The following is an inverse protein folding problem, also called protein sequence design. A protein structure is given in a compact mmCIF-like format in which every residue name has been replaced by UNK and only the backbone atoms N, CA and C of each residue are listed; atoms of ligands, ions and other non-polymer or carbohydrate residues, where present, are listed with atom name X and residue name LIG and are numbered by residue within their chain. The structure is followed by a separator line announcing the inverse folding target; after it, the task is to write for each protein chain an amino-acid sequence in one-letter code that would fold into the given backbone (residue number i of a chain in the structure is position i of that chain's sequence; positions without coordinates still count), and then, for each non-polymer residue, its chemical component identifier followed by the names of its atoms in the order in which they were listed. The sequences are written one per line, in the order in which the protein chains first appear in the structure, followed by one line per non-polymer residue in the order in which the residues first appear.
data_IF_581637450160
#
_entry.id   IF_581637450160
#
_cell.length_a   1.000
_cell.length_b   1.000
_cell.length_c   1.000
_cell.angle_alpha   90.00
_cell.angle_beta   90.00
_cell.angle_gamma   90.00
#
_symmetry.space_group_name_H-M   'P 1'
#
loop_
_entity.id
_entity.type
_entity.pdbx_description
1 polymer ?
#
# COMPACT_ATOMS: atom_id res chain seq x y z
N UNK A 1 16.66 3.83 -7.18
CA UNK A 1 15.98 2.93 -5.75
C UNK A 1 14.31 2.80 -6.08
N UNK A 2 13.87 3.87 -5.12
CA UNK A 2 12.35 4.46 -4.77
C UNK A 2 11.42 3.90 -5.80
N UNK A 3 11.69 4.60 -7.25
CA UNK A 3 10.91 4.29 -8.72
C UNK A 3 10.88 2.81 -8.97
N UNK A 4 11.62 1.62 -8.82
CA UNK A 4 11.80 0.43 -8.94
C UNK A 4 10.76 -0.71 -7.68
N UNK A 5 11.05 0.39 -6.91
CA UNK A 5 10.51 -0.37 -5.68
C UNK A 5 9.24 -0.36 -5.66
N UNK A 6 8.02 1.21 -6.24
CA UNK A 6 7.32 1.51 -6.25
C UNK A 6 6.28 0.88 -7.58
N UNK A 7 6.59 1.47 -8.37
CA UNK A 7 5.96 1.10 -9.94
C UNK A 7 5.81 -0.31 -10.13
N UNK A 8 7.29 -0.82 -9.93
CA UNK A 8 7.32 -2.16 -10.55
C UNK A 8 7.22 -3.17 -8.85
N UNK A 9 7.10 -2.77 -7.67
CA UNK A 9 7.57 -4.09 -6.89
C UNK A 9 8.47 -3.97 -6.67
N UNK A 10 9.66 -3.88 -6.82
CA UNK A 10 11.02 -4.58 -7.26
C UNK A 10 11.92 -4.72 -5.90
N UNK A 11 11.47 -6.04 -4.97
CA UNK A 11 12.17 -6.47 -3.60
C UNK A 11 14.03 -6.00 -3.83
N UNK A 12 14.27 -5.98 -4.43
CA UNK A 12 15.73 -5.86 -4.17
C UNK A 12 15.86 -4.17 -4.21
N UNK A 13 15.40 -3.42 -4.62
CA UNK A 13 15.13 -2.08 -4.58
C UNK A 13 14.15 -1.53 -3.35
N UNK A 14 13.95 -2.34 -2.78
CA UNK A 14 12.90 -1.97 -1.29
C UNK A 14 14.10 -2.82 -0.12
N UNK A 15 14.79 -3.79 -0.38
CA UNK A 15 15.73 -4.26 0.12
C UNK A 15 17.04 -2.97 0.52
N UNK A 16 17.03 -2.56 -0.97
CA UNK A 16 18.66 -1.58 -0.36
C UNK A 16 17.77 0.01 -0.09
N UNK A 17 16.18 -0.13 0.10
CA UNK A 17 16.25 1.43 0.53
C UNK A 17 15.73 1.23 2.44
N UNK A 18 15.37 -0.32 2.54
CA UNK A 18 15.43 -0.58 3.52
C UNK A 18 16.77 -0.61 4.28
N UNK A 19 17.63 -0.69 3.74
CA UNK A 19 19.16 -1.03 4.27
C UNK A 19 19.74 0.23 4.19
N UNK A 20 19.66 1.15 3.49
CA UNK A 20 19.68 2.36 3.85
C UNK A 20 19.05 3.74 4.78
N UNK A 21 18.43 2.96 5.41
CA UNK A 21 17.81 3.91 6.79
C UNK A 21 18.35 3.72 8.03
N UNK A 22 19.88 2.50 8.39
CA UNK A 22 20.54 2.41 8.79
C UNK A 22 20.33 1.03 9.40
N UNK A 23 20.76 0.47 10.64
CA UNK A 23 20.51 -0.56 11.18
C UNK A 23 19.02 -1.27 10.89
N UNK A 24 18.78 -3.01 11.22
CA UNK A 24 17.39 -2.55 11.02
C UNK A 24 16.41 -2.47 12.26
N UNK A 25 17.30 -1.89 13.48
CA UNK A 25 16.13 -1.64 14.49
C UNK A 25 15.67 -0.14 14.02
N UNK A 26 16.90 0.89 13.78
CA UNK A 26 16.79 1.99 12.99
C UNK A 26 15.89 1.99 11.69
N UNK A 27 15.66 1.32 11.08
CA UNK A 27 14.80 1.62 10.18
C UNK A 27 13.53 0.90 10.07
N UNK A 28 13.23 0.19 10.82
CA UNK A 28 11.92 -0.45 11.39
C UNK A 28 11.37 1.21 12.39
N UNK A 29 12.28 1.88 13.21
CA UNK A 29 11.69 2.62 13.89
C UNK A 29 11.38 3.96 12.83
N UNK A 30 11.94 4.41 11.48
CA UNK A 30 12.21 5.11 11.01
C UNK A 30 10.43 5.19 10.02
N UNK A 31 10.40 4.00 9.87
CA UNK A 31 9.10 3.36 9.03
C UNK A 31 7.87 3.25 9.62
N UNK A 32 8.29 3.02 10.92
CA UNK A 32 6.92 3.33 11.69
C UNK A 32 6.77 4.55 12.76
N UNK A 33 7.45 5.48 12.66
CA UNK A 33 7.62 6.63 12.71
C UNK A 33 6.75 7.63 11.34
N UNK A 34 7.05 7.18 9.95
CA UNK A 34 6.20 7.80 8.92
C UNK A 34 4.14 6.78 9.48
N UNK A 35 4.25 5.71 9.31
CA UNK A 35 3.46 5.12 10.16
C UNK A 35 2.44 5.99 11.01
N UNK A 36 3.23 6.59 12.20
CA UNK A 36 2.27 7.42 13.10
C UNK A 36 2.11 8.25 13.22
N UNK A 37 3.06 9.23 11.82
CA UNK A 37 2.68 10.49 11.52
C UNK A 37 1.06 10.29 10.08
N UNK A 38 1.07 9.21 9.61
CA UNK A 38 0.01 8.33 9.00
C UNK A 38 -1.25 7.84 9.85
N UNK A 39 -1.30 8.53 11.34
CA UNK A 39 -2.15 7.94 11.94
C UNK A 39 -2.09 6.53 12.23
N UNK A 40 -1.53 5.88 12.08
CA UNK A 40 -1.24 4.54 12.67
C UNK A 40 -0.24 3.79 13.71
N UNK A 41 -0.05 4.81 14.89
CA UNK A 41 0.86 4.52 15.78
C UNK A 41 0.86 3.08 16.90
N UNK A 42 0.18 2.32 16.04
CA UNK A 42 -0.08 0.58 16.73
C UNK A 42 0.33 -0.48 15.74
N UNK A 43 0.81 0.40 14.73
CA UNK A 43 1.33 -0.80 13.72
C UNK A 43 3.15 -0.58 13.63
N UNK A 44 3.38 -1.75 14.41
CA UNK A 44 4.59 -1.96 14.42
C UNK A 44 5.42 -2.63 13.38
N UNK A 45 6.45 -2.15 12.61
CA UNK A 45 7.47 -2.51 11.78
C UNK A 45 7.95 -3.68 12.41
N UNK A 46 8.09 -4.84 11.81
CA UNK A 46 9.41 -6.00 12.08
C UNK A 46 10.75 -5.47 11.74
N UNK A 47 11.31 -5.28 12.73
CA UNK A 47 12.98 -4.81 12.24
C UNK A 47 13.52 -6.15 11.76
N UNK A 48 13.46 -7.30 12.35
CA UNK A 48 13.90 -8.64 12.18
C UNK A 48 13.31 -10.00 11.06
N UNK A 49 14.37 -10.28 10.09
CA UNK A 49 13.08 -11.59 9.63
C UNK A 49 12.68 -12.85 10.46
N UNK A 50 11.40 -12.86 10.80
CA UNK A 50 11.28 -13.78 11.42
C UNK A 50 10.45 -15.13 11.08
N UNK A 51 10.27 -14.48 9.78
CA UNK A 51 9.85 -15.49 8.61
C UNK A 51 10.42 -15.54 7.20
N UNK A 52 11.31 -16.55 6.85
CA UNK A 52 12.32 -16.39 5.80
C UNK A 52 11.52 -16.89 4.91
N UNK A 53 11.41 -16.90 3.44
CA UNK A 53 12.61 -16.13 2.90
C UNK A 53 11.84 -14.73 3.09
N UNK A 54 10.75 -13.71 3.62
CA UNK A 54 10.21 -12.75 3.69
C UNK A 54 10.81 -11.48 4.15
N UNK A 55 10.66 -10.46 4.13
CA UNK A 55 11.85 -9.17 4.54
C UNK A 55 11.24 -9.15 5.80
N UNK A 56 11.69 -7.67 6.63
CA UNK A 56 11.35 -7.48 7.91
C UNK A 56 10.04 -7.02 7.83
N UNK A 57 10.46 -5.85 6.83
CA UNK A 57 9.39 -5.09 6.57
C UNK A 57 8.22 -5.38 5.97
N UNK A 58 7.96 -6.52 5.42
CA UNK A 58 6.92 -7.41 4.69
C UNK A 58 6.09 -7.95 5.31
N UNK A 59 6.36 -8.36 6.51
CA UNK A 59 6.53 -9.16 7.94
C UNK A 59 5.22 -8.39 9.16
N UNK A 60 4.86 -6.96 8.27
CA UNK A 60 3.94 -5.94 9.34
C UNK A 60 3.00 -6.17 9.24
N UNK A 61 2.01 -6.66 10.28
CA UNK A 61 0.61 -7.01 10.33
C UNK A 61 0.02 -5.20 10.27
N UNK A 62 -0.57 -5.22 8.99
CA UNK A 62 -0.92 -4.07 8.98
C UNK A 62 -2.90 -4.01 8.69
N UNK A 63 -4.06 -4.02 9.61
CA UNK A 63 -5.05 -4.53 9.53
C UNK A 63 -5.66 -3.12 8.21
N UNK A 64 -6.75 -3.41 7.53
CA UNK A 64 -7.14 -3.52 6.35
C UNK A 64 -7.44 -1.77 6.68
N UNK A 65 -7.99 -1.20 7.72
CA UNK A 65 -8.37 0.04 7.81
C UNK A 65 -7.95 1.20 8.37
N UNK A 66 -6.75 0.71 9.24
CA UNK A 66 -5.59 1.21 9.15
C UNK A 66 -4.83 1.79 7.91
N UNK A 67 -4.87 0.59 7.04
CA UNK A 67 -4.32 0.78 5.81
C UNK A 67 -4.98 1.89 4.81
N UNK A 68 -5.99 1.86 4.64
CA UNK A 68 -7.25 3.09 4.16
C UNK A 68 -6.74 4.03 4.82
N UNK A 69 -7.01 4.23 6.34
CA UNK A 69 -6.48 5.58 7.48
C UNK A 69 -5.34 6.17 6.13
N UNK A 70 -4.25 5.67 6.48
CA UNK A 70 -3.18 5.88 6.30
C UNK A 70 -2.56 6.47 5.03
N UNK A 71 -3.56 5.75 3.80
CA UNK A 71 -4.01 6.10 2.67
C UNK A 71 -4.27 7.56 2.30
N UNK A 72 -5.42 8.15 3.19
CA UNK A 72 -5.90 9.03 3.17
C UNK A 72 -4.85 10.40 4.07
N UNK A 73 -4.35 9.99 5.02
CA UNK A 73 -3.70 10.40 5.55
C UNK A 73 -2.40 11.16 4.29
N UNK A 74 -2.07 10.21 3.72
CA UNK A 74 -0.80 10.16 3.39
C UNK A 74 -0.14 11.08 2.09
N UNK A 75 -1.26 12.42 1.45
CA UNK A 75 -0.56 13.12 0.67
C UNK A 75 -0.16 14.43 2.14
N UNK A 76 -0.62 14.35 3.16
CA UNK A 76 -0.20 15.59 4.12
C UNK A 76 1.46 15.08 4.66
N UNK A 77 1.82 13.76 4.75
CA UNK A 77 2.84 13.54 5.56
C UNK A 77 4.17 14.31 4.56
N UNK A 78 5.25 14.50 5.42
CA UNK A 78 6.21 15.58 5.11
C UNK A 78 6.75 14.76 3.89
N UNK A 79 6.92 15.52 2.47
CA UNK A 79 7.95 14.36 1.38
C UNK A 79 7.35 13.47 0.60
N UNK A 80 5.77 13.29 1.09
CA UNK A 80 5.27 12.21 0.29
C UNK A 80 5.15 12.44 -1.36
N UNK A 81 5.08 13.72 -2.02
CA UNK A 81 4.95 14.37 -3.29
C UNK A 81 5.41 13.53 -4.27
N UNK A 82 7.17 13.37 -3.89
CA UNK A 82 8.11 11.89 -4.99
C UNK A 82 7.44 10.51 -4.77
N UNK A 83 7.05 9.79 -3.60
CA UNK A 83 6.53 8.88 -3.51
C UNK A 83 4.87 8.97 -4.07
N UNK A 84 4.12 9.89 -3.70
CA UNK A 84 2.85 9.58 -4.70
C UNK A 84 2.95 9.86 -6.25
N UNK A 85 3.81 10.22 -6.62
CA UNK A 85 4.25 10.32 -8.01
C UNK A 85 4.24 9.30 -8.86
N UNK A 86 5.18 8.40 -7.97
CA UNK A 86 5.80 6.87 -7.96
C UNK A 86 4.39 5.99 -8.25
N UNK A 87 3.65 5.90 -6.84
CA UNK A 87 2.23 5.39 -6.84
C UNK A 87 1.21 5.48 -8.38
N UNK A 88 1.53 6.92 -8.77
CA UNK A 88 0.39 7.54 -9.93
C UNK A 88 1.17 6.51 -10.98
N UNK A 89 2.15 5.74 -11.08
CA UNK A 89 3.14 5.80 -12.86
C UNK A 89 3.52 4.12 -12.16
N UNK A 90 2.85 3.16 -11.79
CA UNK A 90 2.60 2.01 -11.62
C UNK A 90 2.80 1.37 -13.34
N UNK A 91 3.94 0.62 -13.33
CA UNK A 91 4.25 -0.39 -14.23
C UNK A 91 3.00 -1.54 -14.99
N UNK A 92 2.67 -1.95 -15.97
CA UNK A 92 1.49 -2.27 -16.76
C UNK A 92 1.60 -3.73 -16.29
N UNK A 93 2.32 -4.61 -15.51
CA UNK A 93 1.97 -5.68 -14.90
C UNK A 93 1.47 -5.88 -12.93
N UNK A 94 1.34 -4.21 -12.54
CA UNK A 94 0.94 -4.17 -10.98
C UNK A 94 -0.02 -3.17 -11.85
N UNK A 95 -0.71 -3.01 -12.53
CA UNK A 95 -1.67 -2.22 -13.36
C UNK A 95 -3.60 -3.17 -12.98
N UNK A 96 -3.98 -3.48 -11.83
CA UNK A 96 -5.15 -4.10 -11.57
C UNK A 96 -5.18 -3.44 -10.46
N UNK A 97 -7.03 -3.59 -10.26
CA UNK A 97 -7.57 -3.44 -8.82
C UNK A 97 -7.56 -1.49 -8.83
N UNK A 98 -7.11 -1.18 -7.93
CA UNK A 98 -7.70 0.48 -7.79
C UNK A 98 -6.53 1.29 -8.51
N UNK A 99 -5.70 0.42 -9.29
CA UNK A 99 -4.65 1.05 -10.07
C UNK A 99 -5.39 1.48 -11.66
N UNK A 100 -6.50 1.18 -11.76
CA UNK A 100 -7.65 1.02 -12.91
C UNK A 100 -7.93 2.60 -12.96
N UNK A 101 -8.44 2.99 -11.56
CA UNK A 101 -8.83 4.46 -11.10
C UNK A 101 -8.23 5.59 -11.62
N UNK A 102 -8.28 6.38 -12.74
CA UNK A 102 -8.09 7.42 -13.22
C UNK A 102 -7.98 8.52 -11.90
N UNK A 103 -6.94 9.07 -11.07
CA UNK A 103 -6.45 9.86 -10.23
C UNK A 103 -6.54 8.83 -9.23
N UNK A 104 -5.78 7.62 -9.21
CA UNK A 104 -5.20 7.25 -8.46
C UNK A 104 -4.00 7.40 -7.93
N UNK A 105 -3.10 7.01 -7.02
CA UNK A 105 -1.72 6.85 -6.37
C UNK A 105 -2.26 5.77 -5.31
N UNK A 106 -1.62 4.54 -5.84
CA UNK A 106 -1.36 2.82 -5.63
C UNK A 106 -0.56 2.22 -5.28
N UNK A 107 -0.65 1.44 -4.27
CA UNK A 107 0.11 0.71 -4.29
C UNK A 107 0.07 -1.00 -3.95
N UNK A 108 0.20 -2.06 -4.62
CA UNK A 108 -0.17 -3.84 -4.20
C UNK A 108 0.54 -4.35 -3.98
N UNK A 109 0.58 -5.29 -2.97
CA UNK A 109 1.15 -6.65 -2.18
C UNK A 109 -0.02 -7.67 -2.29
N UNK A 110 0.92 -9.17 -2.37
CA UNK A 110 0.92 -10.07 -2.57
C UNK A 110 1.79 -10.86 -1.94
N UNK A 111 0.75 -12.46 -1.37
CA UNK A 111 1.97 -13.56 -0.78
C UNK A 111 0.92 -14.45 0.25
N UNK A 112 1.92 -15.35 0.66
CA UNK A 112 1.19 -16.27 1.48
C UNK A 112 1.29 -15.69 2.45
N UNK A 113 -0.10 -15.50 3.72
CA UNK A 113 -0.31 -15.41 4.79
C UNK A 113 0.57 -16.51 5.84
N UNK A 114 0.80 -16.93 7.12
CA UNK A 114 1.15 -17.69 7.93
C UNK A 114 0.50 -19.10 7.68
N UNK A 115 -0.77 -19.22 7.42
CA UNK A 115 -1.51 -20.56 7.41
C UNK A 115 -1.17 -21.21 5.54
N UNK A 116 -0.52 -19.97 4.99
CA UNK A 116 -0.60 -21.03 3.17
C UNK A 116 -1.10 -20.16 2.42
N UNK A 117 -2.29 -19.46 2.91
CA UNK A 117 -3.26 -18.95 2.00
C UNK A 117 -2.95 -17.74 1.50
N UNK A 118 -3.23 -17.70 0.18
CA UNK A 118 -2.95 -16.23 -1.09
C UNK A 118 -3.91 -15.49 -0.33
N UNK A 119 -2.73 -14.06 -0.05
CA UNK A 119 -3.20 -13.38 0.22
C UNK A 119 -2.92 -12.01 -1.12
N UNK A 120 -3.76 -11.16 -1.66
CA UNK A 120 -3.57 -10.07 -2.34
C UNK A 120 -4.15 -8.65 -1.80
N UNK A 121 -3.50 -7.55 -1.57
CA UNK A 121 -4.05 -6.28 -1.31
C UNK A 121 -3.51 -5.17 -1.90
N UNK A 122 -4.05 -4.09 -1.83
CA UNK A 122 -4.06 -2.96 -2.36
C UNK A 122 -4.34 -1.66 -1.24
N UNK A 123 -3.21 -0.69 -1.77
CA UNK A 123 -3.90 0.64 -0.83
C UNK A 123 -3.70 1.60 -2.29
N UNK A 124 -4.64 3.15 -2.02
CA UNK A 124 -4.81 4.06 -3.11
C UNK A 124 -5.12 5.00 -2.16
N UNK A 125 -4.49 6.03 -2.67
CA UNK A 125 -5.04 7.55 -2.38
C UNK A 125 -6.07 7.98 -3.84
N UNK A 126 -7.73 8.04 -3.65
CA UNK A 126 -7.86 8.71 -4.80
C UNK A 126 -8.09 9.88 -5.03
N UNK A 127 -8.23 10.83 -5.73
CA UNK A 127 -8.49 12.05 -5.29
C UNK A 127 -9.84 12.67 -5.89
N UNK A 128 -10.46 12.67 -5.10
CA UNK A 128 -11.85 13.33 -5.28
C UNK A 128 -12.14 15.28 -5.59
N UNK A 129 -13.48 15.23 -5.98
CA UNK A 129 -13.59 16.74 -5.88
C UNK A 129 -13.67 17.58 -4.40
N UNK A 130 -13.75 16.45 -3.34
CA UNK A 130 -14.17 16.91 -2.18
C UNK A 130 -12.92 17.09 -1.53
N UNK A 131 -11.78 16.44 -1.89
CA UNK A 131 -10.70 16.03 -1.04
C UNK A 131 -9.56 14.84 -1.29
N UNK A 132 -8.91 14.15 -0.71
CA UNK A 132 -8.51 12.93 -0.74
C UNK A 132 -9.68 12.01 -0.34
N UNK A 133 -9.34 10.87 -0.70
CA UNK A 133 -10.01 9.34 -0.06
C UNK A 133 -8.95 8.55 -0.20
N UNK A 134 -9.07 8.12 1.20
CA UNK A 134 -7.75 6.53 1.47
C UNK A 134 -9.10 5.60 1.24
N UNK A 135 -8.30 4.53 0.27
CA UNK A 135 -8.77 3.10 -0.32
C UNK A 135 -7.69 1.87 0.31
N UNK A 136 -8.62 0.92 0.67
CA UNK A 136 -7.56 -0.28 1.11
C UNK A 136 -8.44 -1.47 0.77
N UNK A 137 -8.43 -2.08 -0.06
CA UNK A 137 -8.86 -3.38 -0.61
C UNK A 137 -7.84 -5.05 -0.65
N UNK A 138 -8.41 -5.81 -0.31
CA UNK A 138 -7.83 -7.17 -0.16
C UNK A 138 -8.39 -8.56 -0.39
N UNK A 139 -8.27 -9.47 -0.62
CA UNK A 139 -9.31 -10.47 -1.00
C UNK A 139 -8.53 -11.74 -0.79
N UNK A 140 -8.46 -13.07 -0.33
CA UNK A 140 -8.27 -14.58 -0.37
C UNK A 140 -8.91 -14.88 -1.30
N UNK A 141 -8.57 -15.39 -2.59
CA UNK A 141 -9.33 -16.24 -3.24
C UNK A 141 -9.29 -17.80 -2.92
N UNK A 142 -10.05 -18.71 -3.47
CA UNK A 142 -10.32 -19.84 -2.67
C UNK A 142 -8.88 -20.90 -3.67
N UNK A 143 -8.95 -20.49 -4.79
CA UNK A 143 -7.91 -21.17 -5.59
C UNK A 143 -6.77 -20.80 -5.25
N UNK A 144 -6.14 -19.71 -4.24
CA UNK A 144 -4.62 -20.03 -4.07
C UNK A 144 -3.65 -18.74 -5.31
N UNK A 145 -4.80 -18.01 -6.25
CA UNK A 145 -3.95 -17.59 -7.46
C UNK A 145 -4.22 -16.25 -7.54
N UNK A 146 -3.07 -15.73 -8.30
CA UNK A 146 -2.99 -14.28 -8.50
C UNK A 146 -3.97 -13.52 -9.32
N UNK A 147 -4.16 -14.35 -10.47
CA UNK A 147 -5.14 -14.22 -11.35
C UNK A 147 -6.67 -14.17 -10.34
N UNK A 148 -7.05 -15.24 -10.27
CA UNK A 148 -8.55 -15.22 -9.66
C UNK A 148 -8.47 -14.10 -8.94
N UNK A 149 -7.39 -13.56 -7.64
CA UNK A 149 -7.36 -12.09 -6.83
C UNK A 149 -7.32 -11.19 -7.10
N UNK A 150 -6.75 -10.87 -8.43
CA UNK A 150 -6.49 -9.39 -8.90
C UNK A 150 -8.23 -9.76 -9.67
N UNK A 151 -8.41 -10.43 -10.25
CA UNK A 151 -10.19 -10.28 -11.23
C UNK A 151 -11.49 -10.05 -10.07
N UNK A 152 -10.98 -11.01 -8.49
CA UNK A 152 -11.96 -10.32 -7.56
C UNK A 152 -11.81 -8.91 -7.38
N UNK A 153 -10.55 -8.28 -7.13
CA UNK A 153 -10.08 -6.92 -6.95
C UNK A 153 -10.39 -5.84 -7.77
N UNK A 154 -10.37 -6.05 -9.23
CA UNK A 154 -11.17 -5.18 -10.13
C UNK A 154 -12.34 -4.59 -9.65
N UNK A 155 -13.37 -5.97 -9.27
CA UNK A 155 -15.02 -6.01 -8.75
C UNK A 155 -15.13 -4.22 -8.10
N UNK A 156 -14.33 -4.16 -7.02
CA UNK A 156 -15.16 -2.80 -6.10
C UNK A 156 -14.15 -2.06 -6.84
N UNK A 157 -12.97 -1.83 -7.20
CA UNK A 157 -12.27 -1.00 -8.03
C UNK A 157 -13.34 -0.28 -9.43
N UNK A 158 -13.73 -1.48 -10.27
CA UNK A 158 -14.57 -1.12 -11.34
C UNK A 158 -15.93 -0.42 -10.50
N UNK A 159 -16.64 -0.59 -9.12
CA UNK A 159 -17.75 -0.25 -9.12
C UNK A 159 -17.46 1.76 -8.67
N UNK A 160 -16.16 1.35 -8.07
CA UNK A 160 -15.66 2.91 -7.28
C UNK A 160 -15.62 4.11 -8.36
N UNK A 161 -14.45 3.57 -9.71
CA UNK A 161 -14.71 3.97 -10.98
C UNK A 161 -16.54 4.19 -11.77
N UNK A 162 -17.31 3.61 -10.97
CA UNK A 162 -18.34 4.38 -11.78
C UNK A 162 -19.19 4.63 -10.83
N UNK A 163 -19.09 5.16 -9.81
CA UNK A 163 -19.74 5.92 -8.43
C UNK A 163 -18.64 7.26 -8.07
N UNK A 164 -17.86 7.52 -8.67
CA UNK A 164 -17.39 8.62 -8.03
C UNK A 164 -17.53 9.94 -8.06
N UNK A 165 -18.72 10.04 -8.43
CA UNK A 165 -19.49 11.37 -8.12
C UNK A 165 -19.74 11.29 -6.88
N UNK A 166 -20.16 10.29 -6.05
CA UNK A 166 -20.82 9.53 -4.78
C UNK A 166 -19.48 9.23 -3.84
N UNK A 167 -18.61 9.77 -3.87
CA UNK A 167 -17.70 9.34 -3.61
C UNK A 167 -16.98 10.19 -2.59
N UNK A 168 -16.96 10.23 -1.11
CA UNK A 168 -16.73 10.62 -0.10
C UNK A 168 -14.93 11.36 -0.52
N UNK A 169 -15.02 12.79 -0.14
CA UNK A 169 -13.46 13.02 0.29
C UNK A 169 -12.78 14.02 1.42
N UNK A 170 -12.13 14.32 1.98
CA UNK A 170 -11.75 15.35 2.54
C UNK A 170 -9.84 15.99 2.59
N UNK A 171 -9.83 17.35 3.34
CA UNK A 171 -8.82 17.66 2.91
C UNK A 171 -7.64 16.48 4.02
N UNK A 172 -6.71 15.77 3.49
CA UNK A 172 -5.96 14.93 4.57
C UNK A 172 -5.54 15.82 5.53
N UNK A 173 -5.23 15.31 6.90
CA UNK A 173 -4.13 15.84 8.66
C UNK A 173 -3.18 14.84 8.44
N UNK A 174 -1.82 14.96 8.06
CA UNK A 174 -0.88 14.51 9.12
C UNK A 174 -1.13 14.53 10.66
N UNK A 175 -0.78 13.23 11.32
CA UNK A 175 -0.54 13.86 13.10
C UNK A 175 0.70 14.27 13.55
#
# INVERSE_FOLDING_TARGET
MIERAITASDNAAADELWASLGDPAAAAAAVHQVLTDGANPDVYVQAEQIRPPYSPYGQTIWPQADAARFAWTLPCIPDADPVLAQMRNIASGQQWGLAALDNAATKGGWGPDPDGNYLARQIGVYQTETGALGLAIATEPDDGTFATATSILNNPANWITQNTAELPGAGCTAV
#
